data_IF_918268758619
#
_entry.id   IF_918268758619
#
_cell.length_a   1.000
_cell.length_b   1.000
_cell.length_c   1.000
_cell.angle_alpha   90.00
_cell.angle_beta   90.00
_cell.angle_gamma   90.00
#
_symmetry.space_group_name_H-M   'P 1'
#
loop_
_entity.id
_entity.type
_entity.pdbx_description
1 polymer ?
#
# COMPACT_ATOMS: atom_id res chain seq x y z
N UNK A 1 30.80 -19.29 20.41
CA UNK A 1 29.76 -19.14 21.61
C UNK A 1 29.23 -18.13 22.36
N UNK A 2 28.10 -17.68 21.97
CA UNK A 2 27.23 -16.63 21.96
C UNK A 2 26.43 -16.62 23.27
N UNK A 3 27.43 -15.60 24.27
CA UNK A 3 27.38 -15.93 25.74
C UNK A 3 27.32 -14.47 26.03
N UNK A 4 27.49 -13.64 25.17
CA UNK A 4 26.90 -12.43 25.66
C UNK A 4 25.29 -11.79 26.38
N UNK A 5 25.02 -11.18 27.35
CA UNK A 5 24.07 -11.19 27.91
C UNK A 5 23.26 -9.25 26.90
N UNK A 6 22.51 -9.50 26.67
CA UNK A 6 21.63 -8.56 25.75
C UNK A 6 21.49 -7.72 27.25
N UNK A 7 22.17 -6.23 26.94
CA UNK A 7 22.27 -5.04 27.75
C UNK A 7 20.55 -4.27 27.28
N UNK A 8 19.91 -4.12 28.21
CA UNK A 8 18.79 -2.96 28.52
C UNK A 8 19.84 -1.79 27.16
N UNK A 9 19.11 -1.42 26.28
CA UNK A 9 19.45 0.26 26.30
C UNK A 9 18.04 0.47 25.88
N UNK A 10 17.67 2.33 26.44
CA UNK A 10 16.47 2.59 25.52
C UNK A 10 16.87 2.79 24.88
N UNK A 11 16.38 2.17 23.30
CA UNK A 11 16.44 2.44 21.84
C UNK A 11 14.78 3.17 21.45
N UNK A 12 15.11 4.49 21.80
CA UNK A 12 13.89 4.83 21.40
C UNK A 12 13.64 4.76 19.76
N UNK A 13 12.43 3.87 18.71
CA UNK A 13 12.16 3.32 17.73
C UNK A 13 11.38 4.09 17.30
N UNK A 14 11.76 4.40 15.87
CA UNK A 14 10.96 5.15 14.92
C UNK A 14 9.89 4.82 14.40
N UNK A 15 9.08 4.90 13.71
CA UNK A 15 7.89 4.98 12.74
C UNK A 15 8.08 4.07 11.75
N UNK A 16 7.27 3.34 11.60
CA UNK A 16 7.63 2.30 10.39
C UNK A 16 7.05 2.90 8.99
N UNK A 17 7.91 3.52 8.07
CA UNK A 17 7.77 4.49 7.28
C UNK A 17 6.61 3.51 6.05
N UNK A 18 6.77 1.89 5.87
CA UNK A 18 5.98 1.10 5.30
C UNK A 18 4.16 1.16 5.60
N UNK A 19 4.20 0.95 7.16
CA UNK A 19 2.77 1.12 7.34
C UNK A 19 2.35 2.84 7.41
N UNK A 20 2.93 3.73 7.74
CA UNK A 20 2.96 5.05 7.15
C UNK A 20 2.34 5.23 5.73
N UNK A 21 2.84 4.51 4.49
CA UNK A 21 2.55 5.06 3.56
C UNK A 21 0.99 4.51 3.45
N UNK A 22 0.60 3.74 4.29
CA UNK A 22 -0.97 3.73 3.97
C UNK A 22 -1.63 4.82 4.22
N UNK A 23 -1.29 5.60 5.24
CA UNK A 23 -2.39 6.69 5.71
C UNK A 23 -1.44 8.06 5.03
N UNK A 24 -0.20 8.19 4.33
CA UNK A 24 -0.03 9.38 3.81
C UNK A 24 -0.68 9.22 2.28
N UNK A 25 -1.01 7.88 2.04
CA UNK A 25 -1.73 7.49 0.27
C UNK A 25 -2.81 8.19 0.90
N UNK A 26 -3.90 7.46 1.90
CA UNK A 26 -5.00 7.72 2.30
C UNK A 26 -5.09 9.74 2.30
N UNK A 27 -4.20 10.42 2.84
CA UNK A 27 -4.56 11.86 3.37
C UNK A 27 -4.11 12.46 2.11
N UNK A 28 -3.34 11.80 0.99
CA UNK A 28 -3.46 12.47 -0.14
C UNK A 28 -4.65 12.10 -1.52
N UNK A 29 -5.13 11.06 -1.45
CA UNK A 29 -6.43 10.62 -2.15
C UNK A 29 -7.80 11.61 -1.65
N UNK A 30 -7.72 11.87 -0.59
CA UNK A 30 -8.71 13.02 0.29
C UNK A 30 -8.60 14.58 0.21
N UNK A 31 -7.58 14.31 -0.70
CA UNK A 31 -6.95 15.83 -0.17
C UNK A 31 -7.03 16.70 1.22
N UNK A 32 -7.11 15.51 1.68
CA UNK A 32 -6.29 16.03 3.44
C UNK A 32 -4.98 16.06 3.49
N UNK A 33 -4.36 16.67 4.82
CA UNK A 33 -2.98 16.20 5.66
C UNK A 33 -3.61 14.94 6.77
N UNK A 34 -2.65 14.19 6.36
CA UNK A 34 -2.47 13.05 7.71
C UNK A 34 -1.08 13.73 8.13
N UNK A 35 -1.00 13.47 9.54
CA UNK A 35 0.26 13.70 10.77
C UNK A 35 0.33 12.43 11.07
N UNK A 36 1.46 11.58 10.76
CA UNK A 36 1.70 10.29 11.53
C UNK A 36 2.76 10.77 12.59
N UNK A 37 2.76 10.48 13.91
CA UNK A 37 3.83 11.03 14.92
C UNK A 37 4.94 9.96 14.51
N UNK A 38 6.06 10.35 15.46
CA UNK A 38 7.46 9.26 14.80
C UNK A 38 7.79 8.93 13.76
N UNK A 39 7.39 9.67 12.46
CA UNK A 39 8.18 9.07 11.08
C UNK A 39 9.34 10.48 11.26
N UNK A 40 10.39 9.33 10.97
CA UNK A 40 11.41 10.42 10.91
C UNK A 40 12.00 10.60 9.25
N UNK A 41 11.58 11.90 8.91
CA UNK A 41 12.00 12.32 8.04
C UNK A 41 13.62 12.41 6.90
N UNK A 42 14.56 11.77 7.97
CA UNK A 42 16.10 11.65 7.58
C UNK A 42 15.96 9.74 7.65
N UNK A 43 14.67 9.16 7.71
CA UNK A 43 15.15 7.74 7.74
C UNK A 43 15.77 7.20 7.19
N UNK A 44 17.02 6.04 7.08
CA UNK A 44 16.93 4.74 6.57
C UNK A 44 16.22 4.25 5.73
N UNK A 45 14.98 3.68 5.76
CA UNK A 45 14.09 2.99 5.47
C UNK A 45 13.55 3.40 4.15
N UNK A 46 13.66 2.39 3.31
CA UNK A 46 13.86 2.60 1.70
C UNK A 46 12.23 3.09 1.46
N UNK A 47 11.07 2.52 2.52
CA UNK A 47 9.80 2.88 2.38
C UNK A 47 9.64 4.71 2.30
N UNK A 48 10.53 5.59 3.13
CA UNK A 48 10.37 6.90 2.89
C UNK A 48 10.10 7.11 1.94
N UNK A 49 10.44 6.73 1.22
CA UNK A 49 10.79 7.31 -0.88
C UNK A 49 8.39 7.42 -0.72
N UNK A 50 7.78 7.10 -0.12
CA UNK A 50 6.37 6.95 -0.66
C UNK A 50 5.50 8.23 -0.44
N UNK A 51 6.34 9.20 0.26
CA UNK A 51 5.51 10.33 0.20
C UNK A 51 5.91 11.31 -1.18
N UNK A 52 7.46 11.25 -1.70
CA UNK A 52 8.04 11.74 -3.18
C UNK A 52 7.34 11.31 -4.18
N UNK A 53 6.67 9.59 -4.29
CA UNK A 53 6.26 8.75 -4.84
C UNK A 53 4.76 9.28 -5.25
N UNK A 54 4.11 9.01 -4.17
CA UNK A 54 2.77 9.52 -4.27
C UNK A 54 2.78 11.70 -4.59
N UNK A 55 3.97 11.94 -4.34
CA UNK A 55 3.61 13.29 -4.66
C UNK A 55 3.30 13.60 -6.73
N UNK A 56 4.60 12.74 -7.03
CA UNK A 56 4.50 12.80 -8.13
C UNK A 56 3.69 11.99 -9.18
N UNK A 57 2.99 10.54 -8.42
CA UNK A 57 2.17 10.35 -9.16
C UNK A 57 0.71 11.16 -8.96
N UNK A 58 0.51 12.06 -8.34
CA UNK A 58 -0.55 12.87 -8.50
C UNK A 58 -0.09 14.22 -8.91
N UNK A 59 1.20 14.36 -9.50
CA UNK A 59 1.66 15.54 -11.02
C UNK A 59 1.39 14.97 -12.00
N UNK A 60 1.53 13.70 -12.28
CA UNK A 60 1.37 12.76 -13.63
C UNK A 60 1.89 11.48 -13.97
N UNK A 61 1.63 10.36 -15.11
CA UNK A 61 2.04 9.64 -15.22
C UNK A 61 3.71 9.38 -14.83
N UNK A 62 4.45 9.30 -14.03
CA UNK A 62 5.49 8.61 -13.96
C UNK A 62 6.03 6.94 -13.75
N UNK A 63 7.50 7.40 -13.86
CA UNK A 63 8.24 6.06 -13.75
C UNK A 63 8.92 6.01 -12.45
N UNK A 64 9.22 4.45 -11.41
CA UNK A 64 9.49 4.38 -10.69
C UNK A 64 10.59 3.42 -10.37
N UNK A 65 11.55 2.92 -9.50
CA UNK A 65 12.39 1.81 -9.23
C UNK A 65 11.59 1.49 -8.02
N UNK A 66 11.58 -0.23 -7.40
CA UNK A 66 10.80 -0.53 -6.51
C UNK A 66 12.00 -1.38 -5.51
N UNK A 67 12.93 -1.19 -6.54
CA UNK A 67 14.25 -2.09 -5.81
C UNK A 67 14.50 -2.10 -4.04
N UNK A 68 14.47 -1.25 -3.51
CA UNK A 68 14.76 -0.56 -2.73
C UNK A 68 13.32 -0.50 -1.73
N UNK A 69 12.40 -0.76 -2.04
CA UNK A 69 10.87 -0.32 -1.20
C UNK A 69 9.78 -1.04 -2.10
N UNK A 70 10.08 -2.46 -2.01
CA UNK A 70 9.48 -3.50 -2.94
C UNK A 70 8.05 -3.50 -2.30
N UNK A 71 7.89 -3.51 -1.09
CA UNK A 71 6.89 -3.80 -0.10
C UNK A 71 6.06 -2.36 -0.02
N UNK A 72 6.34 -1.42 -0.30
CA UNK A 72 5.53 -0.25 -1.07
C UNK A 72 4.57 -0.79 -2.76
N UNK A 73 4.90 -1.66 -3.43
CA UNK A 73 3.88 -1.86 -4.71
C UNK A 73 2.76 -2.08 -4.48
N UNK A 74 2.37 -3.00 -3.54
CA UNK A 74 0.25 -2.78 -3.67
C UNK A 74 -0.26 -1.51 -3.22
N UNK A 75 0.02 -0.32 -2.44
CA UNK A 75 -0.10 0.69 -2.18
C UNK A 75 0.05 1.60 -3.50
N UNK A 76 1.33 1.47 -3.71
CA UNK A 76 1.89 2.44 -5.41
C UNK A 76 0.87 2.13 -6.44
N UNK A 77 1.02 0.80 -6.49
CA UNK A 77 -0.34 0.33 -7.68
C UNK A 77 -1.65 0.95 -7.43
N UNK A 78 -2.30 0.61 -6.59
CA UNK A 78 -3.62 1.36 -5.86
C UNK A 78 -3.81 2.78 -5.92
N UNK A 79 -2.85 3.68 -5.82
CA UNK A 79 -2.72 5.01 -5.35
C UNK A 79 -2.43 5.57 -6.94
N UNK A 80 -1.46 4.64 -7.85
CA UNK A 80 -0.77 5.11 -9.16
C UNK A 80 -2.87 4.82 -9.75
N UNK A 81 -3.58 3.49 -9.89
CA UNK A 81 -4.68 3.57 -10.10
C UNK A 81 -5.88 4.81 -9.57
N UNK A 82 -5.63 5.25 -8.37
CA UNK A 82 -6.67 6.71 -8.22
C UNK A 82 -6.18 7.74 -8.85
N UNK A 83 -4.92 7.70 -9.95
CA UNK A 83 -4.49 9.10 -9.77
C UNK A 83 -4.25 8.71 -11.62
N UNK A 84 -2.86 8.96 -11.89
CA UNK A 84 -2.78 9.20 -13.80
C UNK A 84 -1.59 8.16 -13.98
N UNK A 85 -1.55 6.98 -13.05
CA UNK A 85 -1.35 6.15 -13.47
C UNK A 85 0.64 5.98 -13.22
N UNK A 86 1.48 5.20 -13.40
CA UNK A 86 2.34 4.96 -13.69
C UNK A 86 3.00 3.80 -13.61
N UNK A 87 4.47 4.08 -14.38
CA UNK A 87 5.43 2.60 -14.43
C UNK A 87 6.26 2.13 -12.96
N UNK A 88 6.37 0.68 -12.80
CA UNK A 88 7.14 0.50 -12.04
C UNK A 88 8.09 -0.75 -12.32
N UNK A 89 9.39 -0.27 -12.35
CA UNK A 89 10.28 -1.15 -12.70
C UNK A 89 10.85 -2.04 -11.41
N UNK A 90 11.81 -3.20 -11.44
CA UNK A 90 12.68 -3.77 -10.37
C UNK A 90 11.08 -4.55 -9.62
N UNK A 91 10.48 -4.84 -10.14
CA UNK A 91 8.85 -5.84 -9.81
C UNK A 91 9.14 -6.92 -9.34
N UNK A 92 10.32 -7.34 -9.36
CA UNK A 92 10.67 -9.21 -9.58
C UNK A 92 10.11 -9.50 -8.02
N UNK A 93 10.56 -8.84 -7.43
CA UNK A 93 10.67 -9.27 -5.56
C UNK A 93 8.86 -9.60 -5.29
N UNK A 94 8.74 -8.83 -5.80
CA UNK A 94 6.51 -9.03 -5.54
C UNK A 94 5.96 -10.09 -5.81
N UNK A 95 6.41 -10.64 -6.70
CA UNK A 95 5.99 -12.09 -7.20
C UNK A 95 6.00 -13.23 -5.70
N UNK A 96 7.29 -13.47 -5.10
CA UNK A 96 7.93 -14.06 -4.17
C UNK A 96 7.69 -13.87 -3.22
N UNK A 97 6.85 -13.00 -2.38
CA UNK A 97 6.22 -12.90 -1.36
C UNK A 97 4.87 -13.42 -0.76
N UNK A 98 4.20 -12.91 -0.06
CA UNK A 98 2.94 -13.92 0.71
C UNK A 98 2.03 -14.63 -0.29
N UNK A 99 2.17 -13.26 -1.42
CA UNK A 99 1.52 -13.49 -2.46
C UNK A 99 1.89 -13.31 -3.80
N UNK A 100 1.92 -13.72 -5.14
CA UNK A 100 1.80 -13.10 -5.95
C UNK A 100 1.39 -11.69 -6.48
N UNK A 101 2.32 -10.71 -5.21
CA UNK A 101 1.45 -9.26 -5.50
C UNK A 101 1.10 -8.36 -6.62
N UNK A 102 2.00 -8.89 -7.57
CA UNK A 102 1.45 -8.75 -9.22
C UNK A 102 0.02 -9.13 -9.33
N UNK A 103 0.14 -10.27 -10.01
CA UNK A 103 -1.44 -10.71 -10.28
C UNK A 103 -2.49 -10.15 -9.39
N UNK A 104 -2.23 -10.54 -7.87
CA UNK A 104 -3.06 -10.46 -7.33
C UNK A 104 -3.91 -8.50 -7.57
N UNK A 105 -2.58 -7.91 -7.64
CA UNK A 105 -3.32 -6.65 -7.98
C UNK A 105 -3.55 -6.05 -8.96
N UNK A 106 -3.41 -7.28 -9.89
CA UNK A 106 -4.46 -7.18 -11.53
C UNK A 106 -5.50 -7.52 -11.22
N UNK A 107 -5.35 -8.56 -10.83
CA UNK A 107 -7.04 -9.10 -10.01
C UNK A 107 -7.98 -8.04 -9.83
N UNK A 108 -7.64 -7.60 -8.75
CA UNK A 108 -8.34 -6.54 -7.88
C UNK A 108 -8.55 -5.30 -8.97
N UNK A 109 -7.48 -4.51 -8.88
CA UNK A 109 -7.98 -3.45 -9.81
C UNK A 109 -8.85 -3.67 -10.55
N UNK A 110 -8.65 -4.83 -11.88
CA UNK A 110 -9.65 -4.94 -13.19
C UNK A 110 -10.99 -4.61 -12.41
N UNK A 111 -11.50 -5.03 -11.39
CA UNK A 111 -12.82 -4.77 -10.70
C UNK A 111 -13.08 -3.39 -10.26
N UNK A 112 -11.93 -2.54 -10.31
CA UNK A 112 -12.54 -0.73 -10.17
C UNK A 112 -12.40 -0.65 -12.08
N UNK A 113 -12.54 -1.25 -13.10
CA UNK A 113 -11.83 -0.96 -13.87
C UNK A 113 -10.55 -0.40 -14.21
N UNK A 114 -9.57 -0.84 -13.34
CA UNK A 114 -8.50 -0.37 -13.87
C UNK A 114 -7.64 -1.40 -14.60
N UNK A 115 -6.40 -1.07 -15.54
CA UNK A 115 -6.20 -2.13 -16.20
C UNK A 115 -4.35 -2.22 -15.20
N UNK A 116 -4.03 -3.14 -14.79
CA UNK A 116 -2.67 -3.50 -14.88
C UNK A 116 -1.86 -4.69 -15.81
N UNK A 117 -0.80 -4.12 -16.66
CA UNK A 117 -0.41 -4.86 -17.03
C UNK A 117 1.41 -5.21 -16.70
N UNK A 118 1.94 -6.18 -17.16
CA UNK A 118 3.17 -6.73 -16.44
C UNK A 118 4.15 -6.70 -17.67
N UNK A 119 5.50 -6.94 -17.94
CA UNK A 119 6.21 -7.49 -19.12
C UNK A 119 7.34 -7.48 -17.88
N UNK A 120 8.30 -9.06 -18.22
CA UNK A 120 9.77 -8.90 -17.52
C UNK A 120 9.79 -8.37 -16.12
N UNK A 121 10.36 -7.49 -15.90
CA UNK A 121 10.42 -7.20 -14.41
C UNK A 121 10.21 -5.78 -14.27
N UNK A 122 8.76 -5.29 -14.95
CA UNK A 122 8.14 -3.88 -15.24
C UNK A 122 6.38 -4.46 -14.90
N UNK A 123 6.11 -3.14 -14.02
CA UNK A 123 4.66 -3.58 -14.04
C UNK A 123 4.03 -1.91 -14.69
N UNK A 124 2.62 -1.34 -15.43
CA UNK A 124 2.38 -0.38 -15.47
C UNK A 124 0.56 -0.79 -15.24
N UNK A 125 0.67 0.32 -14.74
CA UNK A 125 -0.72 0.95 -13.99
C UNK A 125 -1.57 2.09 -14.61
N UNK A 126 -2.32 1.95 -15.35
CA UNK A 126 -3.48 2.88 -16.02
C UNK A 126 -4.46 3.32 -15.13
N UNK A 127 -4.10 5.08 -14.74
CA UNK A 127 -5.16 5.59 -14.32
C UNK A 127 -6.31 5.73 -14.69
N UNK A 128 -7.10 6.66 -14.19
CA UNK A 128 -8.49 6.87 -14.35
C UNK A 128 -9.56 6.76 -13.31
N UNK A 129 -10.19 6.78 -13.98
CA UNK A 129 -12.07 6.98 -12.98
C UNK A 129 -12.12 5.61 -12.92
N UNK A 130 -11.74 5.61 -11.26
CA UNK A 130 -12.46 4.11 -10.64
C UNK A 130 -14.08 3.93 -10.61
N UNK A 131 -14.76 2.45 -10.33
CA UNK A 131 -15.52 2.27 -10.52
C UNK A 131 -16.03 1.62 -9.19
N UNK A 132 -16.87 1.37 -8.73
CA UNK A 132 -17.23 0.32 -7.44
C UNK A 132 -16.79 -0.87 -8.17
N UNK A 133 -16.50 -2.11 -7.06
CA UNK A 133 -15.85 -3.20 -7.53
C UNK A 133 -17.41 -3.83 -7.96
N UNK A 134 -17.28 -4.41 -8.74
CA UNK A 134 -18.46 -5.04 -9.58
C UNK A 134 -18.93 -6.77 -8.68
N UNK A 135 -17.66 -7.00 -7.93
CA UNK A 135 -17.33 -8.61 -6.70
C UNK A 135 -16.59 -8.01 -5.98
N UNK A 136 -16.83 -8.71 -4.61
CA UNK A 136 -16.31 -8.61 -3.73
C UNK A 136 -14.50 -8.72 -3.91
N UNK A 137 -13.85 -7.67 -3.63
CA UNK A 137 -12.36 -7.63 -3.57
C UNK A 137 -11.67 -9.06 -2.70
N UNK A 138 -10.47 -9.82 -3.32
CA UNK A 138 -9.85 -11.08 -2.44
C UNK A 138 -8.70 -10.11 -1.71
N UNK A 139 -8.30 -10.83 -0.80
CA UNK A 139 -6.78 -10.02 -0.25
C UNK A 139 -5.79 -10.94 0.07
N UNK A 140 -6.37 -12.19 -0.98
CA UNK A 140 -5.06 -13.00 -1.77
C UNK A 140 -4.36 -13.63 -0.30
N UNK A 141 -5.02 -13.56 0.98
CA UNK A 141 -4.03 -14.33 2.55
C UNK A 141 -2.89 -12.89 2.59
N UNK A 142 -3.01 -11.80 2.13
CA UNK A 142 -1.74 -10.64 2.33
C UNK A 142 -2.34 -9.61 2.64
N UNK A 143 -1.88 -9.40 3.86
CA UNK A 143 -1.95 -8.41 4.56
C UNK A 143 -1.71 -6.50 3.65
N UNK A 144 -0.25 -6.99 2.89
CA UNK A 144 -0.49 -5.47 1.52
C UNK A 144 -0.95 -5.80 1.32
N UNK A 145 -1.71 -6.08 0.37
CA UNK A 145 -3.10 -6.34 -0.62
C UNK A 145 -4.33 -5.60 -0.32
N UNK A 146 -4.43 -6.25 1.24
CA UNK A 146 -5.74 -5.71 1.64
C UNK A 146 -6.35 -4.71 2.00
N UNK A 147 -4.98 -3.94 2.82
CA UNK A 147 -4.57 -2.92 3.07
C UNK A 147 -4.56 -1.76 2.03
N UNK A 148 -3.67 -2.03 0.96
CA UNK A 148 -4.13 -1.14 -0.40
C UNK A 148 -5.07 -1.09 -1.15
N UNK A 149 -6.10 -2.57 -0.73
CA UNK A 149 -7.49 -2.50 -1.60
C UNK A 149 -8.43 -1.80 -0.45
N UNK A 150 -8.27 -1.56 0.50
CA UNK A 150 -8.90 -0.90 1.96
C UNK A 150 -8.57 0.54 1.36
N UNK A 151 -7.68 1.02 1.10
CA UNK A 151 -7.60 2.43 1.28
C UNK A 151 -8.43 2.37 -0.13
N UNK A 152 -7.88 2.00 -1.15
CA UNK A 152 -8.54 2.28 -2.65
C UNK A 152 -9.82 2.52 -2.25
N UNK A 153 -10.81 1.43 -1.65
CA UNK A 153 -12.12 1.26 -1.55
C UNK A 153 -12.47 2.72 -0.92
N UNK A 154 -11.88 3.01 -0.10
CA UNK A 154 -12.32 4.53 0.41
C UNK A 154 -13.08 5.44 -1.16
N UNK A 155 -12.80 5.56 -1.92
CA UNK A 155 -12.86 6.21 -3.27
C UNK A 155 -14.23 5.92 -3.93
N UNK A 156 -14.93 4.60 -3.65
CA UNK A 156 -15.73 3.50 -4.33
C UNK A 156 -16.32 3.08 -3.45
N UNK A 157 -16.08 2.52 -2.24
CA UNK A 157 -16.71 1.51 -1.62
C UNK A 157 -16.62 0.51 -2.36
N UNK A 158 -16.60 -0.85 -1.27
CA UNK A 158 -16.24 -2.22 -1.72
C UNK A 158 -16.31 -3.45 -0.52
N UNK A 159 -16.82 -4.47 -0.89
CA UNK A 159 -16.43 -5.62 0.07
C UNK A 159 -14.94 -6.01 -0.32
N UNK A 160 -14.29 -6.50 1.37
CA UNK A 160 -12.88 -7.53 1.15
C UNK A 160 -13.07 -8.63 1.63
N UNK A 161 -13.15 -9.39 1.24
CA UNK A 161 -12.33 -11.18 1.69
C UNK A 161 -11.20 -11.33 2.24
N UNK A 162 -10.97 -12.20 3.36
CA UNK A 162 -9.82 -12.23 3.52
C UNK A 162 -9.01 -10.81 4.95
N UNK A 163 -10.26 -9.70 5.17
CA UNK A 163 -9.79 -8.69 5.93
C UNK A 163 -8.77 -9.11 7.00
N UNK A 164 -9.11 -10.32 7.77
CA UNK A 164 -7.94 -10.69 8.85
C UNK A 164 -6.93 -10.81 8.47
N UNK A 165 -6.28 -11.13 7.52
CA UNK A 165 -4.90 -11.04 6.79
C UNK A 165 -3.91 -9.95 7.49
N UNK A 166 -4.63 -8.63 7.78
CA UNK A 166 -3.80 -7.48 8.30
C UNK A 166 -3.78 -7.82 9.49
N UNK A 167 -4.09 -8.77 10.48
CA UNK A 167 -3.57 -9.39 11.87
C UNK A 167 -2.30 -9.19 12.03
N UNK A 168 -1.76 -9.59 10.99
CA UNK A 168 -0.62 -10.25 10.67
C UNK A 168 0.80 -9.05 11.07
N UNK A 169 0.52 -7.88 10.52
CA UNK A 169 1.35 -6.69 10.56
C UNK A 169 0.90 -5.69 11.22
N UNK A 170 -0.66 -5.44 11.14
CA UNK A 170 -0.91 -4.12 11.85
C UNK A 170 -2.40 -4.53 11.92
N UNK A 171 -2.50 -4.84 13.58
CA UNK A 171 -4.09 -5.49 14.00
C UNK A 171 -4.66 -4.50 14.25
N UNK A 172 -4.20 -3.28 14.30
CA UNK A 172 -5.36 -2.11 14.49
C UNK A 172 -5.68 -1.14 13.25
N UNK A 173 -5.55 -1.68 12.44
CA UNK A 173 -5.33 -0.94 10.80
C UNK A 173 -7.08 -0.98 10.88
N UNK A 174 -8.12 -1.60 11.00
CA UNK A 174 -9.47 -1.28 10.76
C UNK A 174 -10.18 -0.30 11.88
N UNK A 175 -9.52 -0.63 13.05
CA UNK A 175 -10.00 0.63 14.14
C UNK A 175 -8.96 2.06 13.97
N UNK A 176 -7.94 2.26 13.72
CA UNK A 176 -7.62 2.83 12.94
C UNK A 176 -8.05 3.87 11.73
N UNK A 177 -8.37 3.00 10.51
CA UNK A 177 -8.84 2.99 9.34
C UNK A 177 -10.88 4.20 9.75
N UNK A 178 -11.01 3.52 10.39
CA UNK A 178 -12.34 3.84 11.70
C UNK A 178 -12.05 5.31 12.08
N UNK A 179 -11.39 5.83 12.71
CA UNK A 179 -11.17 6.59 13.37
C UNK A 179 -10.89 7.96 12.26
N UNK A 180 -10.33 7.72 10.97
CA UNK A 180 -10.49 8.63 9.58
C UNK A 180 -11.67 9.11 9.81
N UNK A 181 -12.76 8.34 10.11
CA UNK A 181 -14.39 8.44 9.90
C UNK A 181 -14.53 7.33 8.33
N UNK A 182 -13.94 6.32 8.23
CA UNK A 182 -13.75 5.92 7.14
C UNK A 182 -15.27 4.51 8.22
N UNK A 183 -16.44 4.72 7.44
CA UNK A 183 -17.27 3.43 8.12
C UNK A 183 -16.54 1.92 7.40
N UNK A 184 -16.30 0.70 8.46
CA UNK A 184 -15.98 -0.42 8.46
C UNK A 184 -16.88 -1.13 9.14
N UNK A 185 -17.59 -2.19 8.43
CA UNK A 185 -18.32 -3.18 9.15
C UNK A 185 -17.54 -4.39 8.47
N UNK A 186 -17.32 -5.17 9.83
CA UNK A 186 -16.70 -6.62 9.56
C UNK A 186 -18.11 -8.16 9.48
N UNK A 187 -18.31 -8.33 8.48
CA UNK A 187 -19.53 -9.28 8.26
C UNK A 187 -18.89 -10.88 8.76
#
# INVERSE_FOLDING_TARGET
PCGQPFMPCDCGGEGDWWAGAFWEALGRMGDNRVRIPNLNPNSRQGDRVCTAYFDALRGGFTTFSLADCPDLGPMLFAYAAATHGGTFTEVGRLRIKESDRIGAMREELAKFGVELSDSGDTVTVRGGTLHAPGAPLNGHGDHRIVMALAILATRTGGEIEGAEAVRKSYPSFWKDLGAFGIRCELI
#
